data_IF_102971261448
#
_entry.id   IF_102971261448
#
_cell.length_a   1.000
_cell.length_b   1.000
_cell.length_c   1.000
_cell.angle_alpha   90.00
_cell.angle_beta   90.00
_cell.angle_gamma   90.00
#
_symmetry.space_group_name_H-M   'P 1'
#
loop_
_entity.id
_entity.type
_entity.pdbx_description
1 polymer ?
#
# COMPACT_ATOMS: atom_id res chain seq x y z
N UNK A 1 -2.84 -39.24 2.53
CA UNK A 1 -2.98 -37.94 1.95
C UNK A 1 -3.04 -36.76 0.96
N UNK A 2 -2.86 -37.55 -0.52
CA UNK A 2 -2.89 -36.47 -1.55
C UNK A 2 -4.23 -36.70 -1.58
N UNK A 3 -5.20 -37.80 -2.09
CA UNK A 3 -6.44 -37.95 -2.32
C UNK A 3 -7.26 -36.52 -1.76
N UNK A 4 -6.99 -36.22 0.08
CA UNK A 4 -7.78 -35.29 0.92
C UNK A 4 -7.30 -34.34 -0.03
N UNK A 5 -6.79 -33.85 -0.01
CA UNK A 5 -6.42 -32.34 -0.97
C UNK A 5 -7.15 -32.51 -1.97
N UNK A 6 -7.08 -33.51 -2.82
CA UNK A 6 -8.04 -32.95 -4.22
C UNK A 6 -9.22 -33.24 -3.89
N UNK A 7 -9.88 -33.83 -2.95
CA UNK A 7 -11.11 -34.06 -2.63
C UNK A 7 -11.77 -32.77 -2.39
N UNK A 8 -10.86 -31.83 -0.93
CA UNK A 8 -10.93 -30.69 -0.61
C UNK A 8 -11.31 -29.21 -1.70
N UNK A 9 -9.63 -29.61 -2.93
CA UNK A 9 -10.12 -28.37 -3.79
C UNK A 9 -11.43 -28.49 -4.50
N UNK A 10 -11.42 -29.86 -5.18
CA UNK A 10 -12.88 -30.11 -5.60
C UNK A 10 -14.31 -30.06 -4.80
N UNK A 11 -14.46 -29.85 -3.40
CA UNK A 11 -14.94 -29.44 -2.22
C UNK A 11 -15.49 -27.58 -2.69
N UNK A 12 -14.50 -27.29 -2.90
CA UNK A 12 -14.35 -25.78 -3.04
C UNK A 12 -14.76 -25.37 -4.14
N UNK A 13 -14.52 -26.18 -5.47
CA UNK A 13 -14.51 -25.57 -6.70
C UNK A 13 -16.12 -26.01 -6.72
N UNK A 14 -16.81 -26.78 -6.22
CA UNK A 14 -18.08 -27.31 -6.22
C UNK A 14 -19.16 -26.60 -5.45
N UNK A 15 -18.34 -26.11 -4.30
CA UNK A 15 -19.24 -25.45 -3.73
C UNK A 15 -19.27 -23.97 -4.26
N UNK A 16 -18.65 -23.87 -5.15
CA UNK A 16 -18.70 -22.45 -5.74
C UNK A 16 -19.35 -22.25 -7.26
N UNK A 17 -20.06 -23.38 -7.55
CA UNK A 17 -20.65 -24.11 -8.72
C UNK A 17 -19.92 -24.22 -10.01
N UNK A 18 -19.09 -24.27 -10.12
CA UNK A 18 -17.76 -24.62 -11.50
C UNK A 18 -17.63 -26.37 -11.13
N UNK A 19 -18.60 -26.95 -12.16
CA UNK A 19 -18.39 -28.32 -12.72
C UNK A 19 -17.45 -28.56 -13.81
N UNK A 20 -17.15 -27.88 -14.21
CA UNK A 20 -16.41 -27.80 -15.70
C UNK A 20 -14.95 -28.03 -15.35
N UNK A 21 -13.86 -28.83 -16.01
CA UNK A 21 -12.29 -28.59 -15.38
C UNK A 21 -11.67 -27.38 -15.99
N UNK A 22 -12.46 -27.09 -17.15
CA UNK A 22 -12.10 -25.60 -17.69
C UNK A 22 -12.38 -24.55 -17.14
N UNK A 23 -13.59 -24.10 -16.14
CA UNK A 23 -13.96 -23.12 -15.45
C UNK A 23 -13.24 -23.26 -14.39
N UNK A 24 -12.66 -24.60 -13.46
CA UNK A 24 -11.97 -24.77 -12.45
C UNK A 24 -10.16 -23.65 -12.46
N UNK A 25 -9.64 -24.61 -13.71
CA UNK A 25 -8.44 -23.70 -14.60
C UNK A 25 -8.60 -22.27 -14.73
N UNK A 26 -9.29 -21.49 -14.89
CA UNK A 26 -9.89 -20.30 -15.32
C UNK A 26 -10.37 -19.45 -13.77
N UNK A 27 -10.81 -20.18 -12.90
CA UNK A 27 -10.97 -19.27 -11.60
C UNK A 27 -9.33 -19.42 -10.83
N UNK A 28 -8.82 -20.73 -10.60
CA UNK A 28 -6.77 -20.05 -10.39
C UNK A 28 -5.99 -19.79 -10.86
N UNK A 29 -6.29 -19.37 -12.32
CA UNK A 29 -5.53 -18.23 -13.15
C UNK A 29 -5.97 -16.85 -12.71
N UNK A 30 -6.81 -16.91 -12.74
CA UNK A 30 -7.66 -15.49 -12.75
C UNK A 30 -7.45 -15.43 -11.06
N UNK A 31 -7.23 -16.20 -10.25
CA UNK A 31 -6.99 -16.10 -8.56
C UNK A 31 -5.07 -15.34 -8.52
N UNK A 32 -4.69 -16.44 -9.06
CA UNK A 32 -3.20 -16.10 -9.41
C UNK A 32 -2.70 -14.65 -10.66
N UNK A 33 -3.63 -14.23 -11.34
CA UNK A 33 -3.04 -13.05 -11.89
C UNK A 33 -3.77 -11.63 -10.69
N UNK A 34 -4.92 -11.77 -10.09
CA UNK A 34 -5.28 -11.06 -9.16
C UNK A 34 -4.49 -10.69 -8.21
N UNK A 35 -4.02 -11.96 -7.25
CA UNK A 35 -2.46 -11.53 -6.38
C UNK A 35 -1.63 -11.13 -6.85
N UNK A 36 -0.94 -11.55 -8.36
CA UNK A 36 -0.10 -10.94 -9.26
C UNK A 36 -0.44 -9.22 -8.97
N UNK A 37 -1.24 -8.86 -9.49
CA UNK A 37 -1.66 -7.20 -10.08
C UNK A 37 -1.35 -6.77 -8.29
N UNK A 38 -2.18 -7.26 -7.01
CA UNK A 38 -2.19 -6.60 -5.74
C UNK A 38 -0.09 -6.87 -5.00
N UNK A 39 0.32 -7.82 -5.92
CA UNK A 39 1.93 -7.28 -5.69
C UNK A 39 1.97 -5.96 -6.55
N UNK A 40 2.18 -5.99 -7.69
CA UNK A 40 2.21 -4.86 -8.48
C UNK A 40 1.80 -3.48 -8.24
N UNK A 41 0.79 -3.49 -7.06
CA UNK A 41 -0.06 -2.29 -6.63
C UNK A 41 0.81 -1.89 -5.42
N UNK A 42 0.72 -2.98 -5.00
CA UNK A 42 1.65 -3.20 -3.23
C UNK A 42 3.28 -2.55 -3.80
N UNK A 43 4.10 -2.84 -4.62
CA UNK A 43 5.36 -2.33 -5.02
C UNK A 43 5.05 -0.83 -5.75
N UNK A 44 4.34 -0.51 -6.60
CA UNK A 44 3.97 0.70 -6.71
C UNK A 44 3.69 2.35 -5.48
N UNK A 45 2.87 1.63 -4.75
CA UNK A 45 2.72 2.53 -3.68
C UNK A 45 3.80 2.21 -2.88
N UNK A 46 4.72 1.44 -2.30
CA UNK A 46 5.87 1.71 -1.61
C UNK A 46 6.74 2.55 -2.52
N UNK A 47 6.57 2.43 -3.84
CA UNK A 47 7.91 3.59 -4.47
C UNK A 47 7.57 5.04 -4.44
N UNK A 48 6.02 5.24 -4.39
CA UNK A 48 5.73 6.41 -4.35
C UNK A 48 5.76 7.38 -3.05
N UNK A 49 5.66 5.96 -1.98
CA UNK A 49 5.87 6.55 -0.78
C UNK A 49 7.12 6.99 -0.78
N UNK A 50 7.83 6.25 -1.03
CA UNK A 50 9.70 6.36 -1.21
C UNK A 50 10.12 7.72 -1.59
N UNK A 51 9.35 7.76 -2.70
CA UNK A 51 9.81 9.45 -4.00
C UNK A 51 9.46 10.72 -2.98
N UNK A 52 8.15 10.51 -2.60
CA UNK A 52 7.56 11.53 -1.35
C UNK A 52 7.96 11.97 -0.56
N UNK A 53 8.75 11.14 0.21
CA UNK A 53 9.53 10.64 1.68
C UNK A 53 10.72 12.00 2.27
N UNK A 54 11.46 12.22 1.16
CA UNK A 54 12.07 13.56 1.13
C UNK A 54 11.09 14.55 1.29
N UNK A 55 10.81 14.99 0.47
CA UNK A 55 10.07 16.10 0.67
C UNK A 55 9.45 16.36 1.62
N UNK A 56 8.39 15.10 1.86
CA UNK A 56 7.52 15.84 2.87
C UNK A 56 8.26 15.92 4.41
N UNK A 57 10.00 15.33 4.51
CA UNK A 57 10.50 15.46 5.72
C UNK A 57 11.22 16.47 5.88
N UNK A 58 11.44 16.86 4.06
CA UNK A 58 11.88 18.65 4.49
C UNK A 58 10.92 19.96 4.13
N UNK A 59 9.81 19.38 4.04
CA UNK A 59 9.10 20.81 4.15
C UNK A 59 8.31 20.88 5.77
N UNK A 60 8.46 19.10 6.39
CA UNK A 60 8.17 19.19 8.11
C UNK A 60 9.98 20.13 8.42
N UNK A 61 10.97 19.95 8.40
CA UNK A 61 12.32 20.48 8.65
C UNK A 61 12.60 22.03 8.56
N UNK A 62 11.70 22.47 6.91
CA UNK A 62 11.95 23.46 6.87
C UNK A 62 10.87 24.69 7.86
N UNK A 63 9.97 24.02 8.11
CA UNK A 63 8.99 24.97 9.36
C UNK A 63 10.01 25.06 10.75
N UNK A 64 11.11 24.69 11.22
CA UNK A 64 11.58 24.94 12.09
C UNK A 64 12.78 26.02 11.60
N UNK A 65 13.15 26.00 10.54
CA UNK A 65 14.23 27.14 10.00
C UNK A 65 13.12 28.62 9.77
N UNK A 66 12.27 28.02 9.07
CA UNK A 66 11.23 29.68 9.28
C UNK A 66 11.00 30.22 10.30
N UNK A 67 10.63 29.30 11.34
CA UNK A 67 10.20 29.93 12.66
C UNK A 67 11.73 31.03 13.34
N UNK A 68 12.68 30.26 13.11
CA UNK A 68 13.80 30.98 13.49
C UNK A 68 14.17 32.43 12.44
N UNK A 69 13.67 32.25 11.60
CA UNK A 69 14.24 33.25 10.41
C UNK A 69 13.00 34.38 10.61
N UNK A 70 11.82 34.10 11.59
CA UNK A 70 10.80 34.76 11.06
C UNK A 70 11.32 35.82 12.43
N UNK A 71 11.90 35.09 13.43
CA UNK A 71 12.20 36.11 14.99
C UNK A 71 13.25 37.16 14.64
N UNK A 72 14.18 36.46 13.42
CA UNK A 72 15.62 37.27 12.80
C UNK A 72 15.11 38.33 12.20
N UNK A 73 13.88 38.10 11.22
CA UNK A 73 13.05 39.19 10.11
C UNK A 73 12.72 40.11 11.17
N UNK A 74 11.94 39.84 12.29
CA UNK A 74 11.05 41.11 13.20
C UNK A 74 12.35 41.55 13.20
N UNK A 75 13.27 41.18 14.33
CA UNK A 75 14.30 41.84 14.84
C UNK A 75 14.66 42.58 13.87
N UNK A 76 14.95 42.38 12.37
CA UNK A 76 15.44 43.57 11.91
C UNK A 76 14.95 44.44 11.31
N UNK A 77 13.51 43.95 11.04
CA UNK A 77 12.43 44.93 10.76
C UNK A 77 12.02 46.41 12.48
N UNK A 78 12.08 45.63 13.02
CA UNK A 78 12.12 46.56 14.06
C UNK A 78 12.94 47.56 14.10
N UNK A 79 14.36 47.37 14.04
CA UNK A 79 15.28 48.45 13.46
C UNK A 79 15.40 48.91 12.56
N UNK A 80 14.96 48.57 11.68
CA UNK A 80 14.52 49.44 10.25
C UNK A 80 15.78 49.09 9.53
N UNK A 81 16.38 47.62 9.20
CA UNK A 81 17.37 47.15 8.52
C UNK A 81 16.84 46.48 7.41
N UNK A 82 15.55 45.65 7.53
CA UNK A 82 14.51 44.95 6.44
C UNK A 82 13.27 45.54 6.32
N UNK A 83 12.40 45.24 5.24
CA UNK A 83 10.81 45.45 4.88
C UNK A 83 9.82 44.23 5.79
N UNK A 84 9.03 45.05 5.93
CA UNK A 84 8.31 44.28 6.78
C UNK A 84 7.58 42.96 5.29
N UNK A 85 8.19 43.51 4.62
CA UNK A 85 7.25 41.95 3.13
C UNK A 85 8.07 41.37 3.20
N UNK A 86 9.36 41.00 3.88
CA UNK A 86 10.28 39.89 3.97
C UNK A 86 9.70 38.76 5.12
N UNK A 87 9.50 39.15 6.19
CA UNK A 87 8.67 38.69 7.67
C UNK A 87 7.59 38.77 7.22
N UNK A 88 6.42 38.99 5.81
CA UNK A 88 5.38 38.61 5.63
C UNK A 88 5.20 37.61 4.60
N UNK A 89 6.23 37.33 4.24
CA UNK A 89 6.90 36.12 3.16
C UNK A 89 7.04 35.05 3.98
N UNK A 90 7.89 35.34 4.88
CA UNK A 90 8.18 34.30 5.67
C UNK A 90 6.91 33.94 6.57
N UNK A 91 6.06 34.83 6.97
CA UNK A 91 5.04 34.55 7.86
C UNK A 91 4.47 33.17 6.69
N UNK A 92 3.86 33.41 4.68
CA UNK A 92 2.64 32.84 4.27
C UNK A 92 3.71 31.76 3.74
N UNK A 93 5.09 31.51 3.94
CA UNK A 93 5.26 30.53 3.90
C UNK A 93 5.47 29.09 4.78
N UNK A 94 5.51 29.55 6.22
CA UNK A 94 5.30 28.78 7.13
C UNK A 94 3.75 28.57 6.86
N UNK A 95 2.61 29.41 6.64
CA UNK A 95 1.04 28.56 6.40
C UNK A 95 1.10 27.89 5.53
N UNK A 96 1.44 28.18 4.61
CA UNK A 96 1.26 27.25 3.36
C UNK A 96 2.15 25.93 3.10
N UNK A 97 3.71 26.16 3.99
CA UNK A 97 4.08 24.72 3.98
C UNK A 97 3.05 23.83 5.02
N UNK A 98 2.62 24.57 6.02
CA UNK A 98 1.66 23.28 7.25
C UNK A 98 0.26 23.14 6.64
N UNK A 99 -0.12 23.91 5.69
CA UNK A 99 -1.07 23.84 4.95
C UNK A 99 -0.83 22.36 3.95
N UNK A 100 0.24 22.44 3.19
CA UNK A 100 0.78 21.12 2.19
C UNK A 100 0.80 20.03 2.79
N UNK A 101 1.56 20.20 4.28
CA UNK A 101 1.70 19.19 5.47
C UNK A 101 0.45 18.30 5.57
N UNK A 102 -0.72 18.88 5.85
CA UNK A 102 -2.05 18.54 6.52
C UNK A 102 -2.78 17.63 5.27
N UNK A 103 -3.05 18.92 4.33
CA UNK A 103 -3.69 18.72 2.99
C UNK A 103 -2.54 17.78 2.18
N UNK A 104 -1.98 17.35 2.23
CA UNK A 104 -0.58 17.20 0.88
C UNK A 104 -0.35 18.17 -0.49
N UNK A 105 0.57 18.01 -0.97
CA UNK A 105 0.31 18.99 -2.49
C UNK A 105 1.26 18.21 -3.31
N UNK A 106 0.72 18.00 -4.23
CA UNK A 106 0.78 16.62 -5.42
C UNK A 106 2.02 17.38 -6.19
N UNK A 107 1.76 18.43 -6.45
CA UNK A 107 2.87 19.23 -7.94
C UNK A 107 4.41 19.51 -6.43
N UNK A 108 4.21 19.57 -5.12
CA UNK A 108 5.71 19.67 -4.33
C UNK A 108 5.72 17.95 -3.63
N UNK A 109 5.23 16.97 -4.26
CA UNK A 109 5.78 16.08 -3.61
C UNK A 109 5.32 15.53 -2.01
N UNK A 110 4.31 16.21 -2.07
CA UNK A 110 4.17 16.51 -0.79
C UNK A 110 3.13 15.10 -0.12
N UNK A 111 2.59 14.42 1.02
CA UNK A 111 1.86 13.24 1.10
C UNK A 111 0.75 14.13 2.42
N UNK A 112 -0.27 14.01 2.31
CA UNK A 112 -1.04 14.32 3.56
C UNK A 112 -0.71 13.62 4.60
N UNK A 113 -0.73 13.74 5.68
CA UNK A 113 -0.66 13.35 7.09
C UNK A 113 -2.25 12.90 7.36
N UNK A 114 -2.39 11.34 7.75
CA UNK A 114 -3.29 10.67 7.95
C UNK A 114 -3.07 10.03 9.90
N UNK A 115 -1.76 10.02 10.45
CA UNK A 115 -1.34 9.77 11.18
C UNK A 115 -1.79 10.41 12.17
N UNK A 116 -2.69 10.07 13.23
CA UNK A 116 -3.26 11.20 14.44
C UNK A 116 -2.20 11.45 15.20
N UNK A 117 -0.94 10.91 15.52
CA UNK A 117 -0.53 11.66 16.57
C UNK A 117 0.64 12.66 15.58
N UNK A 118 0.93 12.55 14.53
CA UNK A 118 1.39 14.03 13.55
C UNK A 118 0.14 14.83 13.35
N UNK A 119 -0.54 14.40 13.18
CA UNK A 119 -1.82 15.78 13.74
C UNK A 119 -2.02 16.79 14.66
N UNK A 120 -1.74 15.48 15.64
CA UNK A 120 -1.84 16.41 17.03
C UNK A 120 -0.91 17.22 16.84
N UNK A 121 0.32 17.03 16.67
CA UNK A 121 1.59 17.83 16.80
C UNK A 121 1.78 18.77 16.01
N UNK A 122 1.24 18.64 14.64
CA UNK A 122 1.03 19.56 13.89
C UNK A 122 0.08 20.92 13.94
N UNK A 123 -1.66 20.37 14.34
CA UNK A 123 -2.59 21.19 15.27
C UNK A 123 -1.93 22.27 16.29
N UNK A 124 -0.87 21.28 17.62
CA UNK A 124 -0.20 21.90 18.72
C UNK A 124 0.64 23.00 18.03
N UNK A 125 1.38 22.61 16.90
CA UNK A 125 1.90 24.14 16.08
C UNK A 125 0.95 24.83 16.04
N UNK A 126 0.39 25.07 15.08
CA UNK A 126 -0.96 26.36 14.93
C UNK A 126 -1.37 26.85 15.74
N UNK A 127 -1.59 25.84 16.79
CA UNK A 127 -2.23 26.73 18.02
C UNK A 127 -0.91 27.95 18.82
N UNK A 128 0.47 27.67 18.80
CA UNK A 128 1.38 28.34 19.22
C UNK A 128 2.04 29.07 18.02
N UNK A 129 2.04 28.74 16.77
CA UNK A 129 1.89 29.67 15.70
C UNK A 129 1.61 31.13 15.96
N UNK A 130 -0.19 31.00 16.31
CA UNK A 130 -1.05 32.02 16.36
C UNK A 130 -0.90 33.13 17.54
N UNK A 131 -0.44 32.29 18.58
CA UNK A 131 -0.24 33.34 19.51
C UNK A 131 1.43 34.17 19.46
N UNK A 132 2.58 33.41 18.86
CA UNK A 132 3.70 33.62 17.74
C UNK A 132 3.97 34.88 16.74
N UNK A 133 2.56 34.43 15.78
CA UNK A 133 2.54 35.45 14.80
C UNK A 133 2.11 36.71 15.54
N UNK A 134 0.75 36.93 16.67
CA UNK A 134 0.92 37.96 17.29
C UNK A 134 1.99 38.80 17.93
N UNK A 135 2.82 38.35 18.70
CA UNK A 135 4.04 38.58 19.07
C UNK A 135 4.59 39.27 18.36
N UNK A 136 4.74 38.76 17.00
CA UNK A 136 5.96 39.16 15.93
C UNK A 136 5.38 40.80 15.83
N UNK A 137 4.02 40.23 15.43
CA UNK A 137 3.62 42.37 14.74
C UNK A 137 3.03 42.87 16.40
N UNK A 138 3.36 42.73 17.53
CA UNK A 138 3.47 43.94 18.34
C UNK A 138 4.51 43.98 18.97
N UNK A 139 5.83 43.15 18.73
CA UNK A 139 7.22 43.58 18.41
C UNK A 139 7.42 44.67 17.90
N UNK A 140 6.68 44.56 16.46
CA UNK A 140 7.09 45.17 15.21
C UNK A 140 7.25 46.80 15.35
N UNK A 141 5.73 46.68 15.90
CA UNK A 141 5.25 48.14 16.93
C UNK A 141 5.62 48.99 17.19
N UNK A 142 5.57 47.77 18.52
CA UNK A 142 6.25 48.32 20.01
C UNK A 142 7.65 48.95 20.20
N UNK A 143 8.44 47.84 20.03
CA UNK A 143 10.20 48.01 19.64
C UNK A 143 10.81 47.34 21.00
N UNK A 144 9.99 46.98 22.10
CA UNK A 144 10.31 47.27 23.14
C UNK A 144 10.94 45.92 23.07
N UNK A 145 11.93 45.64 24.25
CA UNK A 145 12.68 44.60 25.70
C UNK A 145 11.89 43.66 25.73
N UNK A 146 10.40 43.46 26.24
CA UNK A 146 9.82 42.81 26.94
C UNK A 146 8.93 41.88 25.68
N UNK A 147 8.38 42.59 24.54
CA UNK A 147 7.85 42.20 23.88
C UNK A 147 9.06 41.33 22.70
N UNK A 148 10.10 42.02 22.64
CA UNK A 148 11.32 40.64 22.36
C UNK A 148 11.65 40.04 23.06
N UNK A 149 11.76 39.53 24.38
CA UNK A 149 11.53 38.39 25.45
C UNK A 149 10.46 37.18 24.84
N UNK A 150 9.31 38.06 24.77
CA UNK A 150 8.31 36.92 24.14
C UNK A 150 8.35 36.96 23.00
N UNK A 151 8.76 37.32 22.07
CA UNK A 151 9.31 36.23 20.49
C UNK A 151 10.52 35.49 20.91
N UNK A 152 11.06 36.05 21.54
CA UNK A 152 12.19 34.90 21.88
C UNK A 152 11.64 33.52 22.59
N UNK A 153 10.81 33.49 23.67
CA UNK A 153 10.38 32.82 24.48
C UNK A 153 9.29 31.60 23.15
N UNK A 154 8.34 32.52 22.79
CA UNK A 154 7.19 31.47 21.96
C UNK A 154 8.11 31.29 19.86
N UNK A 155 8.93 31.81 20.16
CA UNK A 155 9.77 30.93 18.99
C UNK A 155 10.46 29.75 19.39
N UNK A 156 10.83 29.87 20.61
CA UNK A 156 11.51 28.16 21.54
C UNK A 156 10.30 27.64 21.25
N UNK A 157 9.46 28.09 21.64
CA UNK A 157 7.95 26.94 21.80
C UNK A 157 7.65 26.35 20.32
N UNK A 158 7.43 27.03 19.39
CA UNK A 158 6.92 26.83 18.05
C UNK A 158 7.96 25.85 17.42
N UNK A 159 9.70 26.21 17.99
CA UNK A 159 10.65 25.19 17.28
C UNK A 159 10.22 24.18 17.98
N UNK A 160 10.63 23.89 19.19
CA UNK A 160 9.98 22.73 19.84
C UNK A 160 8.74 21.84 20.01
N UNK A 161 7.67 22.63 19.58
CA UNK A 161 6.92 21.60 19.11
C UNK A 161 7.16 21.41 17.12
N UNK A 162 8.09 21.94 16.85
CA UNK A 162 8.00 21.45 14.99
C UNK A 162 9.15 20.20 15.13
N UNK A 163 10.29 20.54 16.31
CA UNK A 163 11.13 19.34 16.74
C UNK A 163 10.32 17.76 17.10
N UNK A 164 9.51 17.89 17.07
CA UNK A 164 8.37 16.67 17.45
C UNK A 164 8.21 16.05 16.24
N UNK A 165 7.57 16.44 15.85
CA UNK A 165 6.99 16.53 14.36
C UNK A 165 7.69 15.72 12.85
N UNK A 166 9.05 16.15 12.95
CA UNK A 166 9.78 15.52 11.29
C UNK A 166 9.53 14.04 12.17
N UNK A 167 10.84 13.71 13.33
CA UNK A 167 10.75 12.37 13.39
C UNK A 167 9.43 11.57 13.98
N UNK A 168 8.45 11.99 14.01
CA UNK A 168 6.95 11.52 13.72
C UNK A 168 6.51 11.01 11.87
N UNK A 169 6.93 11.89 11.51
CA UNK A 169 6.59 12.13 10.07
C UNK A 169 7.19 10.96 9.05
N UNK A 170 8.73 11.20 9.52
CA UNK A 170 10.01 9.80 9.14
C UNK A 170 9.61 8.90 9.62
N UNK A 171 9.37 8.09 10.48
CA UNK A 171 8.97 7.44 11.20
C UNK A 171 7.40 6.55 10.61
N UNK A 172 6.13 7.51 10.29
CA UNK A 172 5.09 6.97 10.22
C UNK A 172 5.62 6.23 8.59
N UNK A 173 6.14 7.46 7.53
CA UNK A 173 6.24 7.36 6.08
C UNK A 173 7.22 5.54 6.25
N UNK A 174 8.09 5.59 7.28
CA UNK A 174 9.35 4.38 7.18
C UNK A 174 8.17 3.25 7.54
N UNK A 175 7.28 3.26 8.37
CA UNK A 175 6.29 1.99 8.73
C UNK A 175 5.27 1.63 7.72
N UNK A 176 4.82 2.76 6.90
CA UNK A 176 4.04 2.83 5.64
C UNK A 176 4.90 1.68 4.37
N UNK A 177 6.02 2.37 4.50
CA UNK A 177 6.83 1.73 3.32
C UNK A 177 6.87 0.50 3.76
N UNK A 178 7.36 0.12 4.71
CA UNK A 178 7.75 -1.71 5.18
C UNK A 178 6.14 -2.17 5.47
N UNK A 179 5.80 -2.08 5.83
CA UNK A 179 3.83 -2.41 5.54
C UNK A 179 3.49 -2.77 4.29
N UNK A 180 3.68 -1.61 3.09
CA UNK A 180 3.72 -1.89 1.77
C UNK A 180 4.46 -3.22 1.19
N UNK A 181 5.89 -3.29 1.61
CA UNK A 181 6.69 -4.07 1.24
C UNK A 181 6.56 -5.92 1.70
N UNK A 182 6.17 -5.96 2.97
CA UNK A 182 5.65 -6.58 3.90
C UNK A 182 4.40 -7.58 3.19
N UNK A 183 3.71 -6.71 2.75
CA UNK A 183 2.24 -7.13 1.94
C UNK A 183 2.69 -7.92 0.87
N UNK A 184 3.79 -6.90 -0.35
CA UNK A 184 4.49 -7.44 -1.16
C UNK A 184 4.80 -8.77 -1.22
N UNK A 185 5.54 -8.79 -0.19
CA UNK A 185 6.37 -10.06 -0.01
C UNK A 185 5.86 -11.44 0.29
N UNK A 186 4.58 -11.68 1.06
CA UNK A 186 4.13 -12.14 1.72
C UNK A 186 2.85 -12.74 0.13
N UNK A 187 2.24 -11.59 -0.48
CA UNK A 187 2.05 -12.13 -1.94
C UNK A 187 2.72 -12.50 -3.12
N UNK A 188 3.80 -12.12 -3.10
CA UNK A 188 5.03 -12.87 -4.20
C UNK A 188 4.47 -14.50 -3.32
N UNK A 189 4.68 -14.86 -2.08
CA UNK A 189 4.85 -15.72 -2.12
C UNK A 189 3.63 -16.75 -1.95
N UNK A 190 2.64 -15.96 -1.81
CA UNK A 190 1.13 -16.95 -2.03
C UNK A 190 1.21 -17.57 -3.45
N UNK A 191 1.54 -15.88 -4.24
CA UNK A 191 1.42 -16.77 -5.66
C UNK A 191 2.55 -17.82 -6.10
N UNK A 192 3.55 -18.03 -5.59
CA UNK A 192 4.23 -19.11 -5.90
C UNK A 192 3.74 -20.16 -5.49
N UNK A 193 2.94 -20.49 -4.21
CA UNK A 193 2.77 -21.63 -3.25
C UNK A 193 1.31 -22.15 -4.56
N UNK A 194 0.33 -21.16 -4.72
CA UNK A 194 -0.72 -20.93 -5.49
C UNK A 194 -0.53 -21.21 -7.22
N UNK A 195 0.80 -21.17 -7.87
CA UNK A 195 1.55 -21.50 -9.13
C UNK A 195 1.67 -22.67 -8.99
N UNK A 196 2.20 -23.32 -7.87
CA UNK A 196 3.70 -24.54 -7.31
C UNK A 196 1.48 -26.04 -7.27
N UNK A 197 1.08 -25.35 -6.50
CA UNK A 197 -0.16 -26.19 -6.03
C UNK A 197 -1.15 -26.41 -7.28
N UNK A 198 -1.09 -25.58 -8.14
CA UNK A 198 -2.03 -26.06 -9.31
C UNK A 198 -1.45 -26.52 -10.43
N UNK A 199 -0.16 -26.72 -10.35
CA UNK A 199 1.07 -27.20 -11.57
C UNK A 199 1.12 -28.77 -10.54
N UNK A 200 1.35 -29.15 -9.56
CA UNK A 200 0.82 -30.44 -8.67
C UNK A 200 -0.79 -30.97 -8.86
N UNK A 201 -1.43 -29.97 -8.84
CA UNK A 201 -2.60 -30.47 -9.05
C UNK A 201 -2.88 -30.87 -10.72
N UNK A 202 -2.48 -30.44 -11.47
CA UNK A 202 -2.94 -30.65 -13.00
C UNK A 202 -2.07 -31.72 -13.20
N UNK A 203 -0.81 -31.79 -12.89
CA UNK A 203 -0.15 -32.68 -13.51
C UNK A 203 -0.45 -34.30 -13.14
N UNK A 204 -0.93 -34.14 -11.39
CA UNK A 204 -1.27 -35.58 -10.82
C UNK A 204 -3.04 -35.90 -11.76
N UNK A 205 -3.67 -35.33 -11.26
CA UNK A 205 -5.14 -35.49 -11.58
C UNK A 205 -5.47 -35.60 -13.07
N UNK A 206 -4.84 -34.74 -13.91
CA UNK A 206 -5.51 -34.56 -14.92
C UNK A 206 -4.63 -35.64 -15.91
N UNK A 207 -3.54 -35.73 -15.94
CA UNK A 207 -2.25 -36.90 -16.44
C UNK A 207 -2.61 -38.37 -16.11
N UNK A 208 -3.48 -38.46 -14.57
CA UNK A 208 -3.85 -39.99 -14.52
C UNK A 208 -5.09 -40.45 -14.97
N UNK A 209 -5.92 -39.11 -15.40
CA UNK A 209 -7.07 -39.38 -16.20
C UNK A 209 -7.06 -39.71 -17.39
N UNK A 210 -5.77 -38.86 -17.76
CA UNK A 210 -5.54 -39.49 -19.74
C UNK A 210 -4.86 -40.70 -19.58
N UNK A 211 -3.88 -41.10 -18.54
CA UNK A 211 -2.90 -42.36 -18.78
C UNK A 211 -4.48 -43.51 -18.77
N UNK A 212 -5.45 -43.20 -18.04
CA UNK A 212 -6.10 -44.41 -18.05
C UNK A 212 -7.20 -44.01 -19.71
N UNK A 213 -7.72 -43.13 -20.00
CA UNK A 213 -8.08 -42.99 -21.57
C UNK A 213 -6.50 -43.26 -22.48
N UNK A 214 -5.64 -43.16 -22.60
CA UNK A 214 -4.92 -43.90 -23.09
C UNK A 214 -4.75 -45.55 -23.37
N UNK A 215 -4.65 -45.93 -22.07
CA UNK A 215 -4.39 -47.43 -22.25
C UNK A 215 -5.39 -47.90 -22.98
N UNK A 216 -6.81 -47.46 -22.59
CA UNK A 216 -8.28 -48.13 -22.85
C UNK A 216 -8.50 -47.68 -24.62
N UNK A 217 -7.88 -46.41 -25.19
CA UNK A 217 -8.07 -46.79 -26.39
C UNK A 217 -6.95 -47.40 -27.30
N UNK A 218 -5.53 -47.85 -26.34
CA UNK A 218 -4.41 -48.62 -26.45
C UNK A 218 -5.54 -49.79 -26.58
N UNK A 219 -6.34 -50.24 -25.81
CA UNK A 219 -6.67 -52.10 -25.88
C UNK A 219 -8.04 -51.91 -27.17
N UNK A 220 -8.66 -50.78 -27.42
CA UNK A 220 -9.74 -50.67 -28.38
C UNK A 220 -8.95 -50.80 -29.61
N UNK A 221 -7.96 -50.21 -30.06
CA UNK A 221 -7.45 -50.01 -31.00
C UNK A 221 -6.43 -52.02 -31.65
N UNK A 222 -6.23 -52.57 -30.49
CA UNK A 222 -6.38 -53.96 -30.52
C UNK A 222 -7.73 -54.90 -30.97
N UNK A 223 -8.52 -54.18 -31.18
CA UNK A 223 -9.97 -55.28 -31.30
C UNK A 223 -10.49 -55.32 -29.65
N UNK A 224 -10.01 -55.05 -28.86
CA UNK A 224 -10.64 -55.60 -27.58
C UNK A 224 -11.80 -54.53 -26.93
N UNK A 225 -12.59 -54.91 -26.85
CA UNK A 225 -13.72 -53.88 -26.41
C UNK A 225 -14.62 -54.53 -25.51
N UNK A 226 -13.93 -55.39 -24.65
CA UNK A 226 -14.97 -56.11 -23.46
C UNK A 226 -14.67 -54.49 -21.76
N UNK A 227 -13.48 -54.38 -22.19
CA UNK A 227 -13.33 -53.46 -20.81
C UNK A 227 -13.93 -51.77 -20.98
N UNK A 228 -14.99 -52.10 -20.00
CA UNK A 228 -15.72 -50.53 -19.24
C UNK A 228 -14.59 -50.08 -18.63
N UNK A 229 -14.82 -48.48 -18.48
CA UNK A 229 -14.05 -47.44 -17.85
C UNK A 229 -15.06 -46.98 -16.75
N UNK A 230 -14.25 -47.52 -15.44
CA UNK A 230 -15.10 -47.38 -13.66
C UNK A 230 -14.60 -46.21 -13.96
N UNK A 231 -15.89 -45.22 -13.85
CA UNK A 231 -15.80 -43.72 -13.98
C UNK A 231 -16.29 -43.18 -12.24
N UNK A 232 -15.64 -42.45 -11.46
CA UNK A 232 -15.88 -41.82 -10.39
C UNK A 232 -17.30 -40.34 -10.88
N UNK A 233 -18.39 -40.51 -10.19
CA UNK A 233 -19.64 -39.70 -10.55
C UNK A 233 -19.01 -38.26 -10.80
N UNK A 234 -17.92 -37.77 -11.07
CA UNK A 234 -17.53 -36.27 -11.00
C UNK A 234 -18.29 -36.07 -12.28
N UNK A 235 -19.01 -34.72 -11.97
CA UNK A 235 -20.17 -33.62 -13.50
C UNK A 235 -19.08 -33.27 -14.45
N UNK A 236 -18.35 -34.01 -14.88
CA UNK A 236 -17.38 -33.15 -15.43
C UNK A 236 -16.80 -33.24 -17.42
N UNK A 237 -16.24 -32.63 -17.76
CA UNK A 237 -15.86 -32.93 -19.27
C UNK A 237 -15.21 -34.62 -19.60
N UNK A 238 -14.68 -34.97 -18.43
CA UNK A 238 -13.60 -35.96 -18.47
C UNK A 238 -14.11 -37.49 -18.57
N UNK A 239 -15.84 -37.33 -17.22
CA UNK A 239 -16.81 -38.27 -17.26
C UNK A 239 -17.57 -38.37 -18.70
N UNK A 240 -17.86 -37.81 -18.89
CA UNK A 240 -18.93 -37.55 -20.05
C UNK A 240 -18.08 -38.36 -21.61
N UNK A 241 -16.96 -37.93 -21.58
CA UNK A 241 -15.94 -39.06 -22.39
C UNK A 241 -15.81 -40.59 -22.21
N UNK A 242 -16.08 -40.90 -20.98
CA UNK A 242 -15.76 -41.98 -20.05
C UNK A 242 -17.45 -42.87 -20.46
N UNK A 243 -18.51 -41.78 -20.27
CA UNK A 243 -19.87 -42.49 -20.37
C UNK A 243 -20.11 -42.71 -21.75
N UNK A 244 -19.44 -41.88 -22.79
CA UNK A 244 -19.97 -41.64 -24.53
C UNK A 244 -19.00 -43.16 -24.93
N UNK A 245 -18.00 -43.25 -24.68
CA UNK A 245 -16.83 -44.48 -24.75
C UNK A 245 -17.57 -46.19 -24.05
N UNK A 246 -18.08 -45.72 -22.88
CA UNK A 246 -18.62 -47.22 -22.30
C UNK A 246 -19.65 -47.28 -23.51
N UNK A 247 -20.62 -46.45 -23.42
CA UNK A 247 -22.17 -46.14 -24.95
C UNK A 247 -21.08 -47.04 -26.29
N UNK A 248 -19.91 -47.01 -26.31
CA UNK A 248 -19.38 -47.41 -27.87
C UNK A 248 -19.64 -48.75 -27.89
N UNK A 249 -19.28 -49.44 -26.40
CA UNK A 249 -19.25 -50.72 -26.66
C UNK A 249 -20.27 -51.47 -26.43
N UNK A 250 -21.49 -51.23 -25.84
CA UNK A 250 -22.77 -51.37 -26.01
C UNK A 250 -23.56 -52.05 -27.21
#
# INVERSE_FOLDING_TARGET
MHYQISCFINGLARAIGFKSISSQFTLVFGLIAGVSIAVIVSLNMALILLSSTSETIDAAARQRMLSQRLAKEAFMVAQGLESSVSMQKTIDLVETTHRNLIQGNKSLSILAQDNQQVLVHLQRFNELWLGYKNAVFEYVDTKDSVTLANINRQSAAVLTAMNGVVPLVAKNMQDKITQYLNIAYWMAIATLVLALVTRLFAVHWLMSKIDILREQFRVAAKGDFSKKMDYDCSDNELSEIFINYNCMQS
#
